data_IF_411540207908
#
_entry.id   IF_411540207908
#
_cell.length_a   1.000
_cell.length_b   1.000
_cell.length_c   1.000
_cell.angle_alpha   90.00
_cell.angle_beta   90.00
_cell.angle_gamma   90.00
#
_symmetry.space_group_name_H-M   'P 1'
#
loop_
_entity.id
_entity.type
_entity.pdbx_description
1 polymer ?
#
# COMPACT_ATOMS: atom_id res chain seq x y z
N UNK A 1 -48.54 34.08 20.28
CA UNK A 1 -47.11 34.38 20.09
C UNK A 1 -46.19 32.84 20.50
N UNK A 2 -46.22 32.17 19.52
CA UNK A 2 -45.80 30.66 19.86
C UNK A 2 -44.73 30.87 18.45
N UNK A 3 -43.47 30.92 19.24
CA UNK A 3 -42.21 30.76 18.17
C UNK A 3 -42.14 28.90 17.68
N UNK A 4 -41.48 28.72 16.64
CA UNK A 4 -41.17 27.54 15.91
C UNK A 4 -39.87 28.16 16.26
N UNK A 5 -38.75 27.19 16.93
CA UNK A 5 -37.11 27.34 16.71
C UNK A 5 -36.96 25.53 16.25
N UNK A 6 -36.99 25.77 14.79
CA UNK A 6 -36.37 24.61 13.81
C UNK A 6 -34.71 24.73 14.17
N UNK A 7 -34.37 23.77 13.91
CA UNK A 7 -33.54 22.81 13.36
C UNK A 7 -32.37 24.00 12.68
N UNK A 8 -30.83 23.85 13.34
CA UNK A 8 -29.86 23.97 13.01
C UNK A 8 -29.23 22.65 13.10
N UNK A 9 -29.40 22.12 12.02
CA UNK A 9 -28.33 20.46 11.98
C UNK A 9 -26.90 21.05 12.06
N UNK A 10 -26.37 20.66 13.05
CA UNK A 10 -24.68 20.07 13.46
C UNK A 10 -24.35 19.55 12.10
N UNK A 11 -23.84 19.75 11.56
CA UNK A 11 -23.33 18.82 10.08
C UNK A 11 -22.01 18.28 9.89
N UNK A 12 -21.59 17.19 11.23
CA UNK A 12 -21.02 16.47 11.29
C UNK A 12 -21.13 15.18 9.99
N UNK A 13 -20.72 16.21 9.31
CA UNK A 13 -19.26 15.04 8.07
C UNK A 13 -17.97 14.93 8.84
N UNK A 14 -18.22 14.03 9.27
CA UNK A 14 -17.16 12.87 9.29
C UNK A 14 -16.64 12.08 8.18
N UNK A 15 -16.28 13.27 7.87
CA UNK A 15 -15.07 13.02 6.32
C UNK A 15 -15.03 11.12 6.89
N UNK A 16 -15.40 10.44 5.63
CA UNK A 16 -15.48 8.70 5.69
C UNK A 16 -14.04 8.28 6.53
N UNK A 17 -14.32 7.21 7.21
CA UNK A 17 -13.26 6.55 7.47
C UNK A 17 -12.20 6.04 6.85
N UNK A 18 -10.97 6.76 6.64
CA UNK A 18 -10.42 6.54 5.49
C UNK A 18 -9.43 4.97 5.72
N UNK A 19 -9.25 4.27 4.85
CA UNK A 19 -8.98 2.83 4.65
C UNK A 19 -7.77 2.94 4.74
N UNK A 20 -6.73 4.08 4.26
CA UNK A 20 -5.69 4.07 5.00
C UNK A 20 -5.34 4.45 6.38
N UNK A 21 -5.98 4.72 7.15
CA UNK A 21 -5.60 5.41 8.67
C UNK A 21 -5.40 3.81 8.90
N UNK A 22 -5.61 2.66 9.29
CA UNK A 22 -4.50 1.58 9.54
C UNK A 22 -3.66 1.28 8.70
N UNK A 23 -2.94 1.54 8.00
CA UNK A 23 -1.42 2.00 6.98
C UNK A 23 -0.63 2.19 8.26
N UNK A 24 -0.06 1.47 8.89
CA UNK A 24 1.35 1.77 9.89
C UNK A 24 2.94 2.14 8.80
N UNK A 25 2.72 2.81 8.98
CA UNK A 25 4.27 4.01 8.02
C UNK A 25 5.03 4.46 9.41
N UNK A 26 5.94 3.94 9.19
CA UNK A 26 7.94 4.13 10.71
C UNK A 26 8.32 5.03 9.85
N UNK A 27 8.45 6.46 10.35
CA UNK A 27 9.40 7.36 9.74
C UNK A 27 10.75 6.80 9.78
N UNK A 28 11.55 7.32 8.41
CA UNK A 28 12.89 6.28 8.78
C UNK A 28 14.06 7.74 8.78
N UNK A 29 13.81 8.71 9.13
CA UNK A 29 14.34 10.11 9.66
C UNK A 29 13.60 10.82 10.81
N UNK A 30 14.58 11.91 11.56
CA UNK A 30 13.89 12.50 12.38
C UNK A 30 12.61 13.81 11.96
N UNK A 31 11.83 13.15 10.87
CA UNK A 31 10.21 13.40 10.94
C UNK A 31 9.75 14.01 12.17
N UNK A 32 9.55 14.80 12.54
CA UNK A 32 8.38 15.87 13.70
C UNK A 32 7.01 15.33 13.52
N UNK A 33 6.36 14.69 14.46
CA UNK A 33 4.82 14.87 14.36
C UNK A 33 3.99 15.47 13.62
N UNK A 34 4.21 17.34 13.08
CA UNK A 34 3.63 18.23 12.50
C UNK A 34 4.16 17.72 11.12
N UNK A 35 5.47 17.04 10.61
CA UNK A 35 5.86 16.86 9.48
C UNK A 35 4.82 15.19 9.09
N UNK A 36 4.90 14.52 10.11
CA UNK A 36 4.41 13.12 9.91
C UNK A 36 2.85 13.43 9.46
N UNK A 37 2.11 14.01 10.41
CA UNK A 37 0.87 14.71 9.77
C UNK A 37 0.46 15.07 8.28
N UNK A 38 1.33 15.96 8.50
CA UNK A 38 1.72 16.53 6.62
C UNK A 38 1.62 16.28 5.59
N UNK A 39 2.72 15.37 5.56
CA UNK A 39 2.95 14.27 4.95
C UNK A 39 1.74 12.84 4.65
N UNK A 40 1.04 12.63 5.87
CA UNK A 40 0.11 11.67 5.79
C UNK A 40 -1.17 12.26 4.80
N UNK A 41 -1.41 13.73 5.15
CA UNK A 41 -2.76 14.40 4.74
C UNK A 41 -2.31 14.51 3.24
N UNK A 42 -1.33 14.59 2.66
CA UNK A 42 -0.63 14.82 1.56
C UNK A 42 -0.45 13.39 0.76
N UNK A 43 -0.22 12.40 1.17
CA UNK A 43 -0.12 11.38 0.48
C UNK A 43 -1.47 10.75 0.20
N UNK A 44 -2.53 11.21 1.65
CA UNK A 44 -4.34 10.62 1.50
C UNK A 44 -4.49 11.48 -0.22
N UNK A 45 -4.63 12.75 0.05
CA UNK A 45 -5.19 13.36 -1.03
C UNK A 45 -4.51 13.10 -2.45
N UNK A 46 -3.71 12.65 -2.51
CA UNK A 46 -2.85 12.19 -3.69
C UNK A 46 -3.35 11.12 -4.08
N UNK A 47 -3.23 9.88 -2.88
CA UNK A 47 -4.01 8.42 -3.19
C UNK A 47 -5.25 8.47 -3.61
N UNK A 48 -6.68 9.33 -3.54
CA UNK A 48 -7.98 9.45 -4.13
C UNK A 48 -7.48 9.65 -5.76
N UNK A 49 -6.57 10.20 -5.85
CA UNK A 49 -6.36 10.33 -7.97
C UNK A 49 -5.55 9.03 -8.37
N UNK A 50 -5.42 8.12 -7.54
CA UNK A 50 -4.93 6.63 -8.23
C UNK A 50 -6.28 5.57 -8.65
N UNK A 51 -5.27 4.97 -9.41
CA UNK A 51 -6.17 3.55 -9.55
C UNK A 51 -6.44 2.69 -8.27
N UNK A 52 -5.51 2.88 -7.36
CA UNK A 52 -5.31 1.77 -6.38
C UNK A 52 -4.84 3.06 -5.00
N UNK A 53 -5.60 3.44 -4.51
CA UNK A 53 -6.25 4.49 -3.10
C UNK A 53 -4.64 3.75 -1.87
N UNK A 54 -4.94 2.57 -1.43
CA UNK A 54 -3.98 2.19 -0.39
C UNK A 54 -2.89 1.95 -0.82
N UNK A 55 -2.55 1.38 -2.39
CA UNK A 55 -1.07 1.40 -2.78
C UNK A 55 -0.33 2.89 -2.96
N UNK A 56 -1.28 3.33 -3.67
CA UNK A 56 -0.87 4.76 -3.78
C UNK A 56 -0.54 5.78 -2.64
N UNK A 57 -1.21 5.74 -1.40
CA UNK A 57 -1.13 6.26 -0.11
C UNK A 57 0.03 5.41 0.61
N UNK A 58 0.31 4.36 0.61
CA UNK A 58 1.70 3.72 0.67
C UNK A 58 3.21 3.78 -0.17
N UNK A 59 2.99 4.12 -1.48
CA UNK A 59 3.85 4.47 -2.21
C UNK A 59 4.46 6.12 -2.20
N UNK A 60 3.51 6.82 -1.93
CA UNK A 60 3.81 8.30 -1.27
C UNK A 60 4.87 8.11 -0.12
N UNK A 61 3.98 7.74 0.51
CA UNK A 61 4.80 7.48 2.31
C UNK A 61 6.05 7.38 2.08
N UNK A 62 6.41 5.66 1.39
CA UNK A 62 7.93 5.34 0.72
C UNK A 62 8.36 6.70 0.09
N UNK A 63 7.88 6.97 -0.97
CA UNK A 63 8.69 7.98 -1.69
C UNK A 63 8.61 9.60 -0.65
N UNK A 64 8.36 9.77 0.65
CA UNK A 64 8.63 10.68 1.47
C UNK A 64 9.34 10.33 2.64
N UNK A 65 9.86 9.18 2.62
CA UNK A 65 10.68 8.78 3.56
C UNK A 65 10.54 7.85 4.99
N UNK A 66 9.49 6.86 4.12
CA UNK A 66 8.90 6.07 5.49
C UNK A 66 8.46 4.66 5.16
N UNK A 67 8.72 3.98 6.12
CA UNK A 67 8.51 2.19 5.75
C UNK A 67 7.07 1.88 5.70
N UNK A 68 6.61 1.34 4.81
CA UNK A 68 5.47 0.64 4.98
C UNK A 68 4.51 -0.28 3.88
N UNK A 69 3.47 -1.27 4.03
CA UNK A 69 3.11 -2.36 3.47
C UNK A 69 2.00 -1.77 3.00
N UNK A 70 2.31 -1.66 1.32
CA UNK A 70 1.65 -0.71 0.18
C UNK A 70 0.18 -2.04 -0.67
N UNK A 71 -0.37 -2.71 0.56
CA UNK A 71 -1.45 -3.76 0.17
C UNK A 71 -2.15 -3.67 -1.01
N UNK A 72 -1.29 -4.10 -1.92
CA UNK A 72 -1.60 -4.48 -3.46
C UNK A 72 -1.83 -5.97 -3.47
N UNK A 73 -2.40 -6.97 -2.33
CA UNK A 73 -2.85 -7.90 -2.33
C UNK A 73 -1.61 -8.98 -0.90
N UNK A 74 -1.91 -10.23 -1.35
CA UNK A 74 -1.18 -11.21 -0.73
C UNK A 74 -0.14 -11.49 -0.42
N UNK A 75 0.93 -10.12 -1.44
CA UNK A 75 2.22 -10.30 -1.53
C UNK A 75 2.97 -8.94 -0.83
N UNK A 76 1.73 -8.20 -0.04
CA UNK A 76 2.89 -7.25 -0.27
C UNK A 76 3.64 -7.33 1.38
N UNK A 77 4.75 -6.99 1.09
CA UNK A 77 5.94 -7.21 1.61
C UNK A 77 6.07 -5.59 2.36
N UNK A 78 6.39 -5.15 3.42
CA UNK A 78 6.89 -3.99 3.91
C UNK A 78 8.15 -3.33 3.35
N UNK A 79 7.85 -2.06 3.37
CA UNK A 79 9.60 -1.53 2.15
C UNK A 79 9.44 -0.10 2.33
N UNK A 80 10.87 0.06 2.00
CA UNK A 80 11.14 1.32 2.22
C UNK A 80 12.39 1.23 0.92
N UNK A 81 12.63 3.21 0.46
CA UNK A 81 13.79 3.13 -0.43
C UNK A 81 14.72 3.05 0.31
N UNK A 82 16.13 2.17 -0.47
CA UNK A 82 17.11 1.71 0.29
C UNK A 82 18.26 3.14 0.45
N UNK A 83 17.58 4.12 -0.77
CA UNK A 83 18.45 5.46 -0.29
C UNK A 83 17.38 6.62 0.14
N UNK A 84 17.56 7.34 0.86
CA UNK A 84 16.70 8.23 1.28
C UNK A 84 16.75 9.20 -0.13
N UNK A 85 16.61 9.49 -1.58
CA UNK A 85 15.79 9.80 -2.38
C UNK A 85 14.77 11.45 -2.15
N UNK A 86 15.49 12.58 -2.13
CA UNK A 86 14.62 13.57 -2.34
C UNK A 86 14.05 13.41 -3.26
N UNK A 87 14.13 12.56 -4.19
CA UNK A 87 13.35 13.31 -5.90
C UNK A 87 12.41 11.76 -6.13
N UNK A 88 12.58 10.49 -5.60
CA UNK A 88 11.85 10.03 -5.93
C UNK A 88 10.00 10.50 -5.66
N UNK A 89 9.87 10.37 -7.03
CA UNK A 89 7.91 10.72 -7.18
C UNK A 89 7.53 9.37 -6.95
N UNK A 90 6.14 9.95 -6.42
CA UNK A 90 5.25 8.89 -5.59
C UNK A 90 4.70 8.17 -6.95
N UNK A 91 5.08 8.59 -7.78
CA UNK A 91 4.13 7.88 -9.02
C UNK A 91 4.91 6.80 -9.95
N UNK A 92 6.52 6.76 -9.55
CA UNK A 92 7.28 5.87 -9.61
C UNK A 92 7.23 4.90 -8.87
N UNK A 93 7.23 5.13 -7.44
CA UNK A 93 7.12 4.00 -6.56
C UNK A 93 5.88 3.16 -6.75
N UNK A 94 4.85 3.84 -7.29
CA UNK A 94 3.35 3.19 -7.35
C UNK A 94 3.48 2.28 -8.28
N UNK A 95 4.37 2.92 -9.61
CA UNK A 95 4.36 2.30 -11.04
C UNK A 95 4.91 0.73 -10.69
N UNK A 96 6.06 1.06 -10.05
CA UNK A 96 7.25 -0.17 -9.39
C UNK A 96 6.71 -1.24 -8.77
N UNK A 97 5.65 -0.98 -7.44
CA UNK A 97 4.69 -1.40 -6.80
C UNK A 97 4.12 -2.62 -7.41
N UNK A 98 2.81 -1.65 -8.20
CA UNK A 98 2.19 -2.13 -9.06
C UNK A 98 2.69 -3.64 -10.38
N UNK A 99 3.80 -3.36 -11.04
CA UNK A 99 4.31 -4.02 -12.22
C UNK A 99 4.63 -5.51 -11.38
N UNK A 100 5.36 -5.12 -10.04
CA UNK A 100 6.10 -6.10 -9.28
C UNK A 100 4.81 -7.14 -8.80
N UNK A 101 3.93 -6.40 -8.80
CA UNK A 101 2.49 -7.17 -7.84
C UNK A 101 1.74 -8.27 -9.44
N UNK A 102 1.98 -7.33 -10.44
CA UNK A 102 1.27 -7.87 -11.79
C UNK A 102 2.35 -9.23 -11.98
N UNK A 103 3.16 -9.04 -12.35
CA UNK A 103 4.34 -9.88 -12.22
C UNK A 103 4.64 -11.04 -11.54
N UNK A 104 4.36 -11.10 -10.44
CA UNK A 104 4.18 -12.14 -8.91
C UNK A 104 2.78 -13.03 -9.14
N UNK A 105 1.89 -11.90 -9.56
CA UNK A 105 0.03 -12.70 -9.71
C UNK A 105 0.36 -13.45 -10.79
N UNK A 106 1.33 -13.10 -11.91
CA UNK A 106 1.33 -13.54 -13.10
C UNK A 106 2.09 -15.45 -13.12
N UNK A 107 3.19 -15.06 -12.98
CA UNK A 107 4.05 -16.16 -12.44
C UNK A 107 3.38 -16.82 -11.65
N UNK A 108 2.71 -17.01 -10.64
CA UNK A 108 1.93 -17.76 -9.45
C UNK A 108 0.65 -17.71 -10.02
N UNK A 109 0.00 -17.44 -10.94
CA UNK A 109 -1.25 -17.82 -11.96
C UNK A 109 -0.97 -18.78 -12.79
N UNK A 110 0.57 -18.56 -13.55
CA UNK A 110 0.79 -19.73 -14.86
C UNK A 110 0.80 -21.00 -14.22
N UNK A 111 1.29 -21.35 -12.86
CA UNK A 111 1.04 -22.46 -12.67
C UNK A 111 -0.42 -23.27 -12.17
N UNK A 112 -1.12 -22.18 -11.86
CA UNK A 112 -2.46 -22.88 -11.89
C UNK A 112 -3.38 -23.45 -13.01
N UNK A 113 -2.82 -22.80 -14.38
CA UNK A 113 -3.26 -23.14 -15.81
C UNK A 113 -2.92 -24.64 -16.02
N UNK A 114 -2.10 -24.82 -15.33
CA UNK A 114 -1.89 -26.51 -15.72
C UNK A 114 -2.74 -27.33 -14.13
N UNK A 115 -3.27 -26.79 -12.89
CA UNK A 115 -3.27 -27.55 -12.13
C UNK A 115 -4.77 -27.15 -11.64
N UNK A 116 -5.16 -26.71 -12.59
CA UNK A 116 -7.38 -26.23 -12.59
C UNK A 116 -7.77 -27.52 -11.90
N UNK A 117 -7.37 -28.49 -11.93
CA UNK A 117 -8.29 -29.63 -11.35
C UNK A 117 -7.50 -30.27 -10.01
N UNK A 118 -6.83 -30.48 -9.19
CA UNK A 118 -6.48 -30.60 -7.67
C UNK A 118 -6.32 -29.16 -7.01
N UNK A 119 -6.42 -27.96 -6.80
CA UNK A 119 -6.10 -27.05 -6.23
C UNK A 119 -7.16 -27.08 -5.25
N UNK A 120 -8.68 -28.00 -5.67
CA UNK A 120 -9.52 -28.03 -4.29
C UNK A 120 -9.66 -29.10 -3.39
N UNK A 121 -8.15 -29.62 -3.44
CA UNK A 121 -8.31 -30.11 -2.15
C UNK A 121 -6.91 -30.60 -1.63
N UNK A 122 -6.25 -29.34 -1.56
CA UNK A 122 -5.23 -28.92 -0.82
C UNK A 122 -4.60 -28.09 -0.59
N UNK A 123 -4.44 -27.49 0.96
CA UNK A 123 -3.96 -26.56 1.48
C UNK A 123 -2.80 -26.19 1.31
N UNK A 124 -2.12 -27.10 1.24
CA UNK A 124 -0.76 -26.58 1.36
C UNK A 124 -0.06 -26.27 -0.31
N UNK A 125 -0.81 -26.35 -0.75
CA UNK A 125 -0.40 -25.77 -1.96
C UNK A 125 -0.83 -24.14 -2.52
N UNK A 126 -1.90 -23.98 -1.45
CA UNK A 126 -2.16 -22.56 -1.58
C UNK A 126 -1.03 -21.63 -0.34
N UNK A 127 -0.73 -22.56 -0.16
CA UNK A 127 0.58 -21.71 1.30
C UNK A 127 1.59 -21.26 0.16
N UNK A 128 2.22 -22.46 -0.51
CA UNK A 128 3.16 -22.08 -1.39
C UNK A 128 3.30 -21.61 -2.56
N UNK A 129 2.01 -21.02 -2.69
CA UNK A 129 1.95 -19.87 -4.13
C UNK A 129 2.17 -18.92 -3.55
N UNK A 130 1.51 -18.18 -1.98
CA UNK A 130 2.00 -17.29 -1.85
C UNK A 130 3.25 -16.96 -1.08
N UNK A 131 4.09 -17.85 -0.72
CA UNK A 131 5.45 -17.84 -0.97
C UNK A 131 6.16 -17.57 -2.28
N UNK A 132 5.96 -18.40 -3.00
CA UNK A 132 6.34 -17.99 -4.44
C UNK A 132 5.56 -17.16 -5.03
N UNK A 133 4.82 -15.93 -4.31
CA UNK A 133 4.30 -14.23 -4.90
C UNK A 133 5.39 -13.69 -4.61
N UNK A 134 5.55 -13.65 -3.28
CA UNK A 134 6.25 -12.95 -2.05
C UNK A 134 8.11 -12.79 -2.68
N UNK A 135 8.20 -14.13 -2.92
CA UNK A 135 9.81 -14.19 -3.28
C UNK A 135 9.84 -13.49 -4.65
N UNK A 136 8.87 -13.57 -5.75
CA UNK A 136 9.11 -12.72 -7.01
C UNK A 136 8.76 -11.48 -7.04
N UNK A 137 8.24 -10.91 -5.71
CA UNK A 137 7.68 -9.61 -5.88
C UNK A 137 8.71 -9.11 -5.30
N UNK A 138 9.62 -9.53 -4.24
CA UNK A 138 10.88 -9.27 -3.68
C UNK A 138 12.23 -9.68 -4.67
N UNK A 139 12.23 -10.54 -5.48
CA UNK A 139 13.05 -10.58 -6.54
C UNK A 139 13.07 -9.47 -7.43
N UNK A 140 11.86 -8.77 -8.07
CA UNK A 140 11.32 -7.97 -8.63
C UNK A 140 11.96 -6.62 -8.23
N UNK A 141 11.61 -6.13 -7.02
CA UNK A 141 11.54 -4.77 -6.18
C UNK A 141 12.96 -4.24 -5.61
N UNK A 142 13.43 -5.39 -5.45
CA UNK A 142 15.01 -5.30 -4.88
C UNK A 142 15.83 -4.47 -5.69
N UNK A 143 16.38 -4.68 -7.14
CA UNK A 143 17.00 -4.28 -7.79
C UNK A 143 16.71 -2.78 -8.52
N UNK A 144 14.99 -2.74 -7.90
CA UNK A 144 14.81 -1.49 -8.07
C UNK A 144 15.36 -0.07 -7.30
N UNK A 145 15.93 -0.81 -6.30
CA UNK A 145 16.41 0.35 -4.89
C UNK A 145 15.44 0.41 -3.68
N UNK A 146 15.06 -0.82 -3.26
CA UNK A 146 14.05 -0.72 -2.29
C UNK A 146 14.75 -1.73 -1.12
N UNK A 147 14.23 -1.47 -0.08
CA UNK A 147 14.50 -2.71 1.10
C UNK A 147 13.61 -2.96 1.30
N UNK A 148 13.68 -4.55 2.13
CA UNK A 148 12.53 -4.67 2.73
C UNK A 148 12.37 -4.45 4.38
N UNK A 149 11.65 -3.80 4.94
CA UNK A 149 11.18 -3.30 6.43
C UNK A 149 11.18 -4.87 6.69
N UNK A 150 11.81 -4.90 8.53
CA UNK A 150 11.49 -5.71 9.50
C UNK A 150 9.71 -5.33 9.60
N UNK A 151 9.32 -6.69 9.50
CA UNK A 151 8.13 -6.77 9.82
C UNK A 151 7.65 -7.28 10.60
#
# INVERSE_FOLDING_TARGET
MTRPSLAVAALMILTGCTTTSNLKATPLKDQSAAQIESDRKRCEEWSKKTAAPLAGFAACLVAAGYETTPEVGSTSQTLRLAKPSTATEPTRVLLDVLDCDSHARRKAERDLGMISRWIRENLVYWRSNTELREKVFVDCIKPRGYELGKG
#
